data_IF_250833764076
#
_entry.id   IF_250833764076
#
_cell.length_a   1.000
_cell.length_b   1.000
_cell.length_c   1.000
_cell.angle_alpha   90.00
_cell.angle_beta   90.00
_cell.angle_gamma   90.00
#
_symmetry.space_group_name_H-M   'P 1'
#
loop_
_entity.id
_entity.type
_entity.pdbx_description
1 polymer ?
#
# COMPACT_ATOMS: atom_id res chain seq x y z
N UNK A 1 -13.59 2.52 -81.64
CA UNK A 1 -14.70 1.78 -80.05
C UNK A 1 -14.40 0.49 -79.73
N UNK A 2 -13.34 0.17 -78.99
CA UNK A 2 -13.02 0.72 -77.57
C UNK A 2 -12.26 -0.09 -77.16
N UNK A 3 -10.94 0.77 -77.51
CA UNK A 3 -9.52 0.23 -76.72
C UNK A 3 -9.26 1.02 -75.76
N UNK A 4 -10.29 0.40 -74.39
CA UNK A 4 -10.36 1.13 -73.41
C UNK A 4 -10.85 0.07 -72.38
N UNK A 5 -10.28 -1.23 -71.79
CA UNK A 5 -10.41 -1.99 -70.72
C UNK A 5 -9.56 -2.90 -70.41
N UNK A 6 -8.10 -2.95 -70.58
CA UNK A 6 -7.10 -3.56 -70.42
C UNK A 6 -6.18 -2.86 -69.47
N UNK A 7 -6.29 -2.05 -68.44
CA UNK A 7 -5.79 -2.11 -67.54
C UNK A 7 -6.22 -1.83 -65.60
N UNK A 8 -7.01 -2.80 -65.39
CA UNK A 8 -7.55 -3.14 -64.37
C UNK A 8 -7.00 -4.53 -63.83
N UNK A 9 -5.69 -4.60 -63.27
CA UNK A 9 -5.52 -6.18 -62.99
C UNK A 9 -4.47 -5.26 -61.87
N UNK A 10 -4.62 -4.77 -61.07
CA UNK A 10 -3.85 -4.73 -59.12
C UNK A 10 -3.49 -6.08 -58.65
N UNK A 11 -2.22 -7.01 -59.30
CA UNK A 11 -2.01 -7.63 -58.34
C UNK A 11 -0.86 -7.17 -57.52
N UNK A 12 -1.70 -6.94 -56.35
CA UNK A 12 -1.32 -6.84 -55.06
C UNK A 12 -1.65 -7.49 -53.70
N UNK A 13 -2.36 -8.24 -54.46
CA UNK A 13 -2.90 -9.21 -52.96
C UNK A 13 -2.23 -10.21 -52.28
N UNK A 14 -1.25 -11.43 -52.93
CA UNK A 14 -0.93 -12.45 -52.22
C UNK A 14 0.56 -12.14 -51.46
N UNK A 15 1.04 -10.95 -51.75
CA UNK A 15 2.11 -10.43 -50.85
C UNK A 15 1.77 -9.90 -49.52
N UNK A 16 0.98 -8.79 -50.02
CA UNK A 16 0.11 -8.38 -48.22
C UNK A 16 -0.52 -9.72 -47.39
N UNK A 17 -0.96 -10.64 -47.71
CA UNK A 17 -1.82 -11.30 -47.03
C UNK A 17 -0.72 -12.26 -46.13
N UNK A 18 0.44 -12.50 -47.22
CA UNK A 18 1.88 -13.48 -46.29
C UNK A 18 2.36 -12.37 -45.22
N UNK A 19 2.80 -11.21 -45.65
CA UNK A 19 3.24 -10.22 -44.33
C UNK A 19 1.98 -10.34 -43.52
N UNK A 20 0.39 -10.24 -43.44
CA UNK A 20 0.08 -10.06 -42.87
C UNK A 20 0.08 -11.37 -41.57
N UNK A 21 0.26 -12.25 -42.40
CA UNK A 21 -0.01 -13.93 -41.32
C UNK A 21 1.93 -13.90 -40.33
N UNK A 22 2.63 -13.16 -41.10
CA UNK A 22 3.98 -12.81 -40.44
C UNK A 22 3.76 -12.16 -39.00
N UNK A 23 3.59 -11.24 -39.33
CA UNK A 23 3.25 -9.61 -38.45
C UNK A 23 1.92 -10.32 -37.15
N UNK A 24 0.78 -11.17 -37.88
CA UNK A 24 0.17 -11.75 -36.39
C UNK A 24 0.96 -12.78 -35.79
N UNK A 25 2.17 -14.12 -36.55
CA UNK A 25 2.42 -14.89 -35.83
C UNK A 25 3.53 -14.28 -34.77
N UNK A 26 4.29 -13.09 -35.39
CA UNK A 26 4.91 -12.12 -34.04
C UNK A 26 4.36 -12.02 -32.77
N UNK A 27 3.05 -11.42 -33.43
CA UNK A 27 1.92 -10.49 -32.24
C UNK A 27 1.85 -11.85 -31.61
N UNK A 28 1.38 -13.06 -31.68
CA UNK A 28 0.81 -13.82 -30.97
C UNK A 28 2.12 -14.46 -30.47
N UNK A 29 3.74 -14.54 -30.39
CA UNK A 29 4.23 -14.91 -30.04
C UNK A 29 5.12 -13.80 -29.22
N UNK A 30 4.86 -12.99 -29.65
CA UNK A 30 5.07 -11.55 -27.94
C UNK A 30 3.81 -11.91 -27.37
N UNK A 31 2.59 -12.13 -27.13
CA UNK A 31 1.63 -12.26 -26.25
C UNK A 31 2.10 -13.51 -25.08
N UNK A 32 2.47 -14.64 -26.28
CA UNK A 32 3.12 -15.59 -25.39
C UNK A 32 4.42 -15.30 -24.71
N UNK A 33 5.60 -14.73 -24.92
CA UNK A 33 6.51 -14.39 -24.03
C UNK A 33 5.66 -13.68 -22.82
N UNK A 34 4.70 -12.31 -23.06
CA UNK A 34 4.32 -11.51 -22.45
C UNK A 34 3.46 -12.16 -21.05
N UNK A 35 3.00 -13.29 -21.93
CA UNK A 35 2.33 -14.42 -20.92
C UNK A 35 3.09 -15.19 -19.84
N UNK A 36 4.07 -15.73 -20.65
CA UNK A 36 4.91 -16.57 -19.84
C UNK A 36 6.03 -15.94 -18.66
N UNK A 37 6.04 -14.10 -18.92
CA UNK A 37 6.85 -13.22 -18.36
C UNK A 37 6.08 -12.75 -16.95
N UNK A 38 4.41 -12.83 -17.16
CA UNK A 38 3.32 -12.86 -16.04
C UNK A 38 3.42 -13.59 -15.60
N UNK A 39 3.29 -14.97 -15.53
CA UNK A 39 3.35 -16.37 -15.14
C UNK A 39 4.82 -16.50 -14.40
N UNK A 40 6.26 -16.45 -14.83
CA UNK A 40 7.36 -16.18 -14.08
C UNK A 40 6.86 -15.20 -12.82
N UNK A 41 7.06 -13.78 -12.90
CA UNK A 41 6.70 -12.94 -11.85
C UNK A 41 5.91 -13.56 -10.78
N UNK A 42 4.97 -13.89 -10.83
CA UNK A 42 3.55 -14.35 -10.39
C UNK A 42 3.98 -15.25 -9.57
N UNK A 43 4.54 -16.29 -9.61
CA UNK A 43 5.42 -17.47 -9.23
C UNK A 43 6.52 -17.09 -8.45
N UNK A 44 7.48 -16.12 -8.96
CA UNK A 44 8.43 -15.97 -8.07
C UNK A 44 8.59 -15.03 -6.93
N UNK A 45 7.37 -14.73 -7.16
CA UNK A 45 6.86 -13.31 -5.85
C UNK A 45 5.56 -14.13 -4.61
N UNK A 46 4.63 -14.83 -5.55
CA UNK A 46 3.38 -15.99 -5.04
C UNK A 46 4.34 -17.37 -4.01
N UNK A 47 6.11 -17.25 -4.44
CA UNK A 47 7.07 -17.81 -3.45
C UNK A 47 6.83 -17.81 -2.07
N UNK A 48 7.24 -16.08 -2.00
CA UNK A 48 7.56 -15.65 -0.47
C UNK A 48 6.58 -15.98 -0.08
N UNK A 49 5.40 -16.63 -0.12
CA UNK A 49 4.30 -16.82 1.16
C UNK A 49 4.42 -17.74 2.45
N UNK A 50 5.79 -18.50 2.04
CA UNK A 50 6.10 -18.78 3.33
C UNK A 50 6.60 -18.45 4.57
N UNK A 51 7.01 -16.63 3.77
CA UNK A 51 7.36 -15.79 4.90
C UNK A 51 6.07 -14.58 5.23
N UNK A 52 5.28 -15.12 5.51
CA UNK A 52 3.84 -14.47 5.77
C UNK A 52 2.97 -15.16 6.77
N UNK A 53 2.62 -14.84 7.87
CA UNK A 53 1.55 -15.29 8.98
C UNK A 53 0.51 -14.90 8.71
N UNK A 54 -0.35 -15.38 8.83
CA UNK A 54 -1.81 -15.18 9.71
C UNK A 54 -2.19 -14.99 10.81
N UNK A 55 -1.48 -15.72 11.48
CA UNK A 55 -1.91 -15.78 13.07
C UNK A 55 -0.58 -15.07 13.73
N UNK A 56 -1.01 -14.27 14.55
CA UNK A 56 0.04 -13.36 15.63
C UNK A 56 0.73 -14.27 16.11
N UNK A 57 0.39 -15.47 16.77
CA UNK A 57 0.89 -16.16 17.76
C UNK A 57 2.48 -16.85 17.11
N UNK A 58 2.15 -17.22 15.56
CA UNK A 58 3.44 -17.59 15.04
C UNK A 58 4.18 -16.48 14.43
N UNK A 59 4.23 -15.48 14.22
CA UNK A 59 4.69 -14.27 14.27
C UNK A 59 5.83 -14.25 14.95
N UNK A 60 7.05 -14.31 13.89
CA UNK A 60 8.32 -13.88 15.23
C UNK A 60 8.74 -13.02 15.67
N UNK A 61 9.32 -12.45 16.93
CA UNK A 61 9.49 -11.23 17.32
C UNK A 61 10.35 -10.36 15.90
N UNK A 62 10.14 -9.52 16.13
CA UNK A 62 11.20 -8.50 15.43
C UNK A 62 10.86 -7.33 15.60
N UNK A 63 11.81 -6.69 16.23
CA UNK A 63 11.99 -4.67 16.45
C UNK A 63 11.31 -4.09 16.40
N UNK A 64 10.70 -3.84 14.96
CA UNK A 64 9.93 -3.21 14.56
C UNK A 64 9.16 -3.59 13.41
N UNK A 65 7.55 -3.20 13.24
CA UNK A 65 6.30 -3.54 12.44
C UNK A 65 6.85 -2.18 11.21
N UNK A 66 7.18 -2.81 9.89
CA UNK A 66 6.67 -1.51 9.18
C UNK A 66 5.41 -1.76 8.39
N UNK A 67 4.41 -1.25 8.43
CA UNK A 67 3.24 -0.67 8.24
C UNK A 67 3.01 -0.23 6.69
N UNK A 68 3.32 -0.47 5.37
CA UNK A 68 3.10 -0.22 4.35
C UNK A 68 1.20 0.70 4.15
N UNK A 69 1.68 1.94 3.08
CA UNK A 69 0.98 2.78 2.66
C UNK A 69 -0.57 2.48 2.30
N UNK A 70 -1.64 2.77 2.49
CA UNK A 70 -2.93 2.77 1.72
C UNK A 70 -3.15 3.84 1.96
N UNK A 71 -4.46 5.16 1.17
CA UNK A 71 -5.32 5.58 1.44
C UNK A 71 -6.41 5.36 2.38
N UNK A 72 -6.74 5.95 3.46
CA UNK A 72 -7.90 5.81 4.37
C UNK A 72 -8.97 5.99 3.96
N UNK A 73 -9.21 6.48 2.81
CA UNK A 73 -10.33 6.57 1.68
C UNK A 73 -10.28 6.13 0.33
N UNK A 74 -11.68 5.54 -0.56
CA UNK A 74 -11.41 5.25 -1.55
C UNK A 74 -12.06 6.87 -2.21
N UNK A 75 -11.26 6.57 -3.49
CA UNK A 75 -12.02 7.54 -4.79
C UNK A 75 -14.04 7.28 -4.43
N UNK A 76 -14.46 8.46 -3.85
CA UNK A 76 -15.72 8.99 -3.70
C UNK A 76 -15.82 9.29 -2.38
N UNK A 77 -14.68 9.29 -1.06
CA UNK A 77 -14.92 9.61 -0.29
C UNK A 77 -15.30 8.07 0.93
N UNK A 78 -15.99 7.19 0.49
CA UNK A 78 -15.91 5.81 1.36
C UNK A 78 -14.96 5.34 2.21
N UNK A 79 -15.19 4.75 3.34
CA UNK A 79 -13.64 4.19 4.02
C UNK A 79 -13.14 3.18 3.22
N UNK A 80 -11.93 3.09 3.32
CA UNK A 80 -11.31 1.85 3.17
C UNK A 80 -10.78 0.83 3.76
N UNK A 81 -11.32 -0.38 3.54
CA UNK A 81 -11.45 -1.49 4.28
C UNK A 81 -9.73 -1.93 4.68
N UNK A 82 -9.37 -2.22 3.76
CA UNK A 82 -7.63 -2.38 3.48
C UNK A 82 -7.28 -1.64 4.65
N UNK A 83 -7.33 -0.06 4.70
CA UNK A 83 -6.60 1.20 5.45
C UNK A 83 -6.83 0.52 6.98
N UNK A 84 -8.24 0.35 7.49
CA UNK A 84 -8.58 -0.10 8.98
C UNK A 84 -7.89 -1.45 8.78
N UNK A 85 -7.74 -2.40 8.46
CA UNK A 85 -7.48 -3.62 8.71
C UNK A 85 -5.68 -3.77 8.94
N UNK A 86 -5.25 -2.87 7.95
CA UNK A 86 -3.95 -2.58 8.44
C UNK A 86 -3.32 -2.45 9.94
N UNK A 87 -4.36 -1.40 10.08
CA UNK A 87 -4.30 -0.24 11.24
C UNK A 87 -4.99 -1.40 12.51
N UNK A 88 -5.62 -2.40 11.98
CA UNK A 88 -5.79 -3.15 13.27
C UNK A 88 -4.77 -4.09 13.17
N UNK A 89 -3.93 -4.59 12.20
CA UNK A 89 -2.89 -6.13 12.13
C UNK A 89 -1.70 -5.43 12.58
N UNK A 90 -1.71 -4.18 12.24
CA UNK A 90 -0.47 -3.46 13.26
C UNK A 90 -0.60 -3.52 15.22
N UNK A 91 -2.05 -3.02 15.31
CA UNK A 91 -2.13 -2.38 16.21
C UNK A 91 -1.72 -4.08 17.12
N UNK A 92 -2.31 -4.84 16.54
CA UNK A 92 -2.14 -6.41 16.87
C UNK A 92 -1.07 -7.28 17.37
N UNK A 93 -0.23 -6.59 16.47
CA UNK A 93 1.21 -7.24 16.44
C UNK A 93 1.78 -6.40 17.88
N UNK A 94 1.74 -4.93 17.68
CA UNK A 94 2.03 -4.54 19.24
C UNK A 94 1.77 -5.37 20.36
N UNK A 95 0.57 -5.14 20.37
CA UNK A 95 -0.21 -5.43 22.09
C UNK A 95 0.20 -7.43 22.03
N UNK A 96 0.41 -7.83 20.89
CA UNK A 96 1.02 -9.04 21.48
C UNK A 96 2.52 -9.33 21.53
N UNK A 97 2.87 -8.40 21.77
CA UNK A 97 4.56 -7.84 22.33
C UNK A 97 5.68 -8.49 20.96
N UNK A 98 5.07 -8.89 19.95
CA UNK A 98 5.42 -9.39 18.46
C UNK A 98 6.95 -8.56 17.61
N UNK A 99 6.30 -6.96 18.42
CA UNK A 99 6.91 -5.38 17.47
C UNK A 99 7.43 -4.72 18.90
N UNK A 100 8.24 -4.16 19.42
CA UNK A 100 8.10 -3.10 20.02
C UNK A 100 7.96 -1.32 19.36
N UNK A 101 8.35 -1.34 18.02
CA UNK A 101 7.62 -0.10 17.67
C UNK A 101 7.22 -0.52 16.25
N UNK A 102 6.38 0.85 15.42
CA UNK A 102 5.97 0.65 14.53
C UNK A 102 6.53 1.65 13.63
N UNK A 103 6.79 1.46 12.36
CA UNK A 103 6.78 2.27 11.17
C UNK A 103 6.05 2.57 9.90
N UNK A 104 5.56 3.69 10.15
CA UNK A 104 4.22 3.91 9.16
C UNK A 104 4.85 4.45 8.01
N UNK A 105 5.14 3.74 6.89
CA UNK A 105 5.86 4.53 5.46
C UNK A 105 4.95 4.79 4.49
N UNK A 106 4.55 5.86 3.76
CA UNK A 106 3.71 6.10 2.31
C UNK A 106 4.09 7.71 1.89
N UNK A 107 3.25 7.76 1.03
CA UNK A 107 3.12 8.83 0.20
C UNK A 107 2.51 9.98 1.32
N UNK A 108 3.18 11.22 0.62
CA UNK A 108 3.17 12.55 1.27
C UNK A 108 3.10 13.47 0.31
N UNK A 109 2.78 12.79 -0.79
CA UNK A 109 2.58 13.59 -2.36
C UNK A 109 1.59 15.20 -2.34
N UNK A 110 0.97 15.06 -1.35
CA UNK A 110 -0.01 16.57 -0.89
C UNK A 110 -0.12 16.82 0.23
N UNK A 111 -0.46 17.71 0.59
CA UNK A 111 -0.73 18.11 2.19
C UNK A 111 -2.41 17.38 2.70
N UNK A 112 -3.28 17.63 1.90
CA UNK A 112 -4.56 16.59 1.91
C UNK A 112 -4.04 14.77 1.93
N UNK A 113 -2.94 14.96 1.48
CA UNK A 113 -3.21 13.08 1.27
C UNK A 113 -1.66 12.77 1.91
N UNK A 114 -1.49 12.46 3.07
CA UNK A 114 -0.69 12.06 3.83
C UNK A 114 -0.92 11.15 5.05
N UNK A 115 -0.70 10.10 3.84
CA UNK A 115 -1.34 8.59 4.13
C UNK A 115 -0.10 8.22 5.55
N UNK A 116 1.15 8.70 6.16
CA UNK A 116 2.01 8.11 7.41
C UNK A 116 0.87 9.06 8.53
N UNK A 117 1.05 10.24 8.10
CA UNK A 117 -0.10 10.98 9.34
C UNK A 117 -1.45 9.81 9.65
N UNK A 118 -2.21 9.73 8.49
CA UNK A 118 -3.96 9.12 8.83
C UNK A 118 -2.91 7.65 9.68
N UNK A 119 -2.43 6.82 9.13
CA UNK A 119 -1.72 5.85 10.15
C UNK A 119 -1.52 6.00 11.00
N UNK A 120 -0.84 6.72 11.87
CA UNK A 120 0.00 7.21 12.58
C UNK A 120 -1.18 7.53 13.93
N UNK A 121 -2.70 8.61 12.81
CA UNK A 121 -3.70 8.60 14.21
C UNK A 121 -4.76 7.32 14.42
N UNK A 122 -4.49 7.05 13.58
CA UNK A 122 -5.08 5.25 13.57
C UNK A 122 -5.10 5.19 14.30
N UNK A 123 -3.35 4.53 14.40
CA UNK A 123 -3.15 4.04 15.88
C UNK A 123 -2.83 4.34 17.43
N UNK A 124 -2.41 5.76 17.20
CA UNK A 124 -2.64 6.29 18.59
C UNK A 124 -4.47 6.51 18.57
N UNK A 125 -5.57 6.29 17.82
CA UNK A 125 -6.83 5.87 18.39
C UNK A 125 -6.90 4.53 18.57
N UNK A 126 -6.19 3.21 18.13
CA UNK A 126 -6.43 2.14 18.46
C UNK A 126 -5.72 1.81 19.68
N UNK A 127 -5.10 2.86 20.51
CA UNK A 127 -4.41 2.64 21.85
C UNK A 127 -3.07 2.65 21.71
N UNK A 128 -2.20 2.70 20.83
CA UNK A 128 -0.65 2.59 20.26
C UNK A 128 -0.23 3.65 21.06
N UNK A 129 0.65 3.82 21.83
CA UNK A 129 1.76 4.82 21.97
C UNK A 129 2.36 5.68 21.27
N UNK A 130 2.21 6.81 21.07
CA UNK A 130 3.12 7.85 19.97
C UNK A 130 4.13 7.85 20.25
N UNK A 131 4.77 7.31 21.30
CA UNK A 131 6.40 7.60 21.19
C UNK A 131 6.97 6.30 20.20
N UNK A 132 6.19 4.96 20.21
CA UNK A 132 7.00 3.83 19.50
C UNK A 132 6.21 3.62 18.11
N UNK A 133 5.44 4.79 17.53
CA UNK A 133 4.88 5.45 16.54
C UNK A 133 6.16 6.13 15.64
N UNK A 134 6.36 5.61 14.41
CA UNK A 134 7.46 6.56 13.72
C UNK A 134 6.59 6.44 12.23
N UNK A 135 7.04 7.83 11.67
CA UNK A 135 6.81 7.83 10.07
C UNK A 135 7.58 8.08 9.01
N UNK A 136 7.49 7.55 8.26
CA UNK A 136 8.35 7.54 6.74
C UNK A 136 7.32 8.42 5.91
N UNK A 137 7.77 9.59 5.43
CA UNK A 137 6.71 10.68 3.99
C UNK A 137 7.43 9.91 2.75
N UNK A 138 8.37 9.11 2.57
CA UNK A 138 8.88 9.31 1.36
C UNK A 138 8.76 7.76 0.65
N UNK A 139 8.27 6.98 1.29
CA UNK A 139 7.42 6.11 0.61
C UNK A 139 6.28 5.87 -0.65
N UNK A 140 6.77 6.50 -1.67
CA UNK A 140 6.09 6.34 -2.87
C UNK A 140 6.07 4.97 -3.47
N UNK A 141 6.38 3.89 -3.44
CA UNK A 141 6.38 2.58 -3.62
C UNK A 141 6.78 2.20 -2.82
N UNK A 142 7.02 0.88 -2.93
CA UNK A 142 6.88 -0.48 -1.95
C UNK A 142 8.36 -0.60 -1.76
N UNK A 143 9.38 -0.61 -3.20
CA UNK A 143 10.58 -0.70 -2.97
C UNK A 143 11.10 0.56 -2.29
N UNK A 144 10.35 1.88 -2.23
CA UNK A 144 10.87 2.96 -1.72
C UNK A 144 10.56 2.92 0.26
N UNK A 145 9.79 2.40 0.90
CA UNK A 145 9.40 2.02 1.81
C UNK A 145 10.24 0.79 2.00
N UNK A 146 10.30 -0.17 1.66
CA UNK A 146 11.33 -1.23 1.87
C UNK A 146 12.87 -1.01 2.47
N UNK A 147 13.70 -0.39 1.45
CA UNK A 147 14.86 -0.07 1.19
C UNK A 147 15.13 1.26 2.23
N UNK A 148 14.19 2.21 1.85
CA UNK A 148 14.29 3.16 3.40
C UNK A 148 14.09 2.41 4.70
N UNK A 149 13.72 1.64 5.08
CA UNK A 149 13.38 0.84 6.56
C UNK A 149 14.64 -0.10 6.80
N UNK A 150 15.48 0.38 5.89
CA UNK A 150 16.92 -0.21 6.06
C UNK A 150 18.20 0.98 6.01
N UNK A 151 17.78 1.98 4.81
CA UNK A 151 19.01 2.93 5.04
C UNK A 151 18.90 4.14 5.44
N UNK A 152 17.51 4.10 6.33
CA UNK A 152 17.19 5.43 7.10
C UNK A 152 16.74 5.23 8.35
N UNK A 153 16.27 4.14 8.87
CA UNK A 153 15.81 3.63 9.76
C UNK A 153 16.12 2.42 10.73
N UNK A 154 17.51 1.75 9.85
CA UNK A 154 18.50 1.25 10.22
C UNK A 154 17.66 -0.12 10.58
N UNK A 155 17.02 -0.89 10.01
CA UNK A 155 15.82 -1.85 10.45
C UNK A 155 16.58 -3.00 8.78
N UNK A 156 17.49 -3.57 9.78
CA UNK A 156 17.74 -5.05 8.50
C UNK A 156 16.80 -6.21 8.32
N UNK A 157 16.18 -6.30 9.86
CA UNK A 157 15.35 -7.37 10.07
C UNK A 157 13.90 -7.09 10.19
N UNK A 158 12.47 -6.94 10.09
CA UNK A 158 11.64 -6.36 10.35
C UNK A 158 10.11 -7.41 10.07
N UNK A 159 8.60 -7.01 10.69
CA UNK A 159 7.70 -7.41 10.21
C UNK A 159 7.24 -6.77 9.34
N UNK A 160 6.58 -6.83 8.02
CA UNK A 160 5.74 -6.06 7.16
C UNK A 160 4.06 -6.38 7.78
N UNK A 161 3.60 -5.11 7.94
CA UNK A 161 2.09 -5.32 7.72
C UNK A 161 1.35 -4.26 6.27
N UNK A 162 0.50 -5.54 6.09
CA UNK A 162 -0.06 -5.20 4.93
C UNK A 162 -1.33 -6.44 4.56
N UNK A 163 -2.05 -6.37 3.48
CA UNK A 163 -2.72 -7.78 2.80
C UNK A 163 -1.49 -8.87 2.39
N UNK A 164 -2.17 -9.68 2.31
CA UNK A 164 -1.06 -11.01 2.04
C UNK A 164 -0.30 -10.85 0.41
N UNK A 165 -1.13 -10.35 -0.75
CA UNK A 165 -0.56 -10.15 -1.93
C UNK A 165 0.67 -8.75 -1.59
N UNK A 166 0.35 -7.82 -1.07
CA UNK A 166 1.33 -6.62 -1.26
C UNK A 166 2.69 -7.36 -0.03
N UNK A 167 2.19 -8.57 0.94
CA UNK A 167 3.42 -8.72 2.06
C UNK A 167 4.19 -9.41 1.06
N UNK A 168 3.93 -10.26 0.81
CA UNK A 168 4.65 -11.13 -1.04
C UNK A 168 5.29 -10.50 -1.82
N UNK A 169 4.96 -9.51 -2.20
CA UNK A 169 5.53 -8.33 -2.94
C UNK A 169 6.65 -7.23 -2.44
N UNK A 170 6.50 -6.93 -0.98
CA UNK A 170 7.38 -6.62 -0.12
C UNK A 170 8.57 -7.26 0.09
N UNK A 171 8.30 -8.56 0.48
CA UNK A 171 9.46 -9.65 1.30
C UNK A 171 10.37 -9.84 0.11
N UNK A 172 9.36 -10.33 -1.55
CA UNK A 172 10.39 -10.45 -2.51
C UNK A 172 11.33 -9.07 -2.54
N UNK A 173 11.09 -7.99 -2.52
CA UNK A 173 11.91 -6.98 -2.73
C UNK A 173 12.50 -6.93 -1.67
N UNK A 174 12.51 -6.96 -0.18
CA UNK A 174 13.63 -7.27 0.98
C UNK A 174 14.64 -8.07 1.07
N UNK A 175 13.94 -9.19 0.23
CA UNK A 175 14.98 -10.20 -0.27
C UNK A 175 16.28 -9.85 -1.16
N UNK A 176 15.76 -9.48 -1.99
CA UNK A 176 16.93 -9.15 -3.16
C UNK A 176 17.81 -7.88 -2.71
N UNK A 177 17.07 -7.11 -1.68
CA UNK A 177 18.07 -6.12 -0.87
C UNK A 177 18.78 -6.53 0.31
N UNK A 178 18.49 -7.90 0.36
CA UNK A 178 19.52 -8.89 1.81
C UNK A 178 19.04 -7.93 3.12
N UNK A 179 17.62 -7.85 3.43
CA UNK A 179 16.71 -7.51 4.06
C UNK A 179 16.11 -8.57 4.87
N UNK A 180 15.97 -9.31 5.74
CA UNK A 180 15.27 -10.33 6.51
C UNK A 180 13.70 -9.51 6.98
N UNK A 181 12.73 -10.05 6.46
CA UNK A 181 11.68 -9.42 6.33
C UNK A 181 10.53 -9.94 6.30
N UNK A 182 9.60 -10.89 7.44
CA UNK A 182 8.48 -11.60 7.61
C UNK A 182 7.57 -10.71 7.50
N UNK A 183 6.27 -11.06 6.56
CA UNK A 183 4.69 -10.65 6.94
C UNK A 183 4.04 -10.90 7.51
N UNK A 184 2.87 -10.12 8.16
CA UNK A 184 1.58 -10.39 8.64
C UNK A 184 0.26 -9.91 7.90
N UNK A 185 -0.30 -10.66 8.19
CA UNK A 185 -1.32 -10.71 6.81
C UNK A 185 -2.81 -9.68 7.63
N UNK A 186 -2.32 -9.16 7.31
CA UNK A 186 -4.11 -8.11 7.63
C UNK A 186 -5.41 -8.44 6.61
N UNK A 187 -6.51 -8.73 7.44
CA UNK A 187 -7.61 -9.41 6.70
C UNK A 187 -7.84 -8.72 5.24
N UNK A 188 -8.10 -9.37 4.43
CA UNK A 188 -8.82 -9.04 2.99
C UNK A 188 -10.18 -8.75 2.73
N UNK A 189 -10.51 -7.72 2.68
CA UNK A 189 -12.16 -6.73 2.06
C UNK A 189 -12.55 -7.67 0.75
N UNK A 190 -12.94 -9.02 1.27
CA UNK A 190 -13.41 -9.77 0.49
C UNK A 190 -13.82 -9.82 -0.95
N UNK A 191 -13.82 -10.61 -2.03
CA UNK A 191 -13.55 -10.92 -2.88
C UNK A 191 -14.56 -9.93 -4.46
N UNK A 192 -15.10 -9.26 -4.41
CA UNK A 192 -16.13 -8.52 -4.79
C UNK A 192 -14.74 -7.46 -5.81
N UNK A 193 -14.39 -7.07 -4.78
CA UNK A 193 -13.47 -6.06 -4.88
C UNK A 193 -11.79 -6.37 -5.78
N UNK A 194 -11.73 -7.56 -5.37
CA UNK A 194 -10.59 -8.86 -6.02
C UNK A 194 -10.00 -8.85 -7.56
N UNK A 195 -10.73 -8.86 -8.37
CA UNK A 195 -10.38 -9.02 -9.71
C UNK A 195 -9.40 -7.69 -10.31
N UNK A 196 -10.50 -6.37 -9.82
CA UNK A 196 -9.91 -5.02 -10.48
C UNK A 196 -8.16 -5.36 -9.55
N UNK A 197 -8.24 -5.21 -8.17
CA UNK A 197 -7.47 -5.55 -7.58
C UNK A 197 -6.38 -6.25 -7.82
N UNK A 198 -6.60 -7.54 -7.82
CA UNK A 198 -5.83 -8.68 -8.69
C UNK A 198 -4.94 -8.58 -10.19
N UNK A 199 -5.77 -7.92 -11.12
CA UNK A 199 -4.94 -7.68 -11.93
C UNK A 199 -4.01 -6.88 -11.82
N UNK A 200 -4.39 -5.46 -11.26
CA UNK A 200 -3.16 -4.43 -10.62
C UNK A 200 -2.12 -4.77 -10.01
N UNK A 201 -2.33 -6.07 -9.09
CA UNK A 201 -1.49 -6.88 -8.34
C UNK A 201 -0.40 -7.68 -9.47
N UNK A 202 -1.00 -8.18 -10.72
CA UNK A 202 -0.14 -8.66 -11.07
C UNK A 202 0.60 -7.62 -12.08
N UNK A 203 0.22 -6.51 -12.07
CA UNK A 203 1.11 -6.13 -13.08
C UNK A 203 1.99 -5.40 -12.10
N UNK A 204 1.56 -5.04 -11.16
CA UNK A 204 2.53 -4.12 -10.19
C UNK A 204 3.96 -5.48 -9.52
N UNK A 205 3.69 -6.37 -9.86
CA UNK A 205 4.34 -7.30 -9.68
C UNK A 205 5.26 -7.99 -10.60
N UNK A 206 5.13 -7.74 -12.11
CA UNK A 206 5.60 -7.20 -12.91
C UNK A 206 6.38 -6.29 -13.30
N UNK A 207 5.80 -5.44 -12.78
CA UNK A 207 6.43 -3.70 -12.66
C UNK A 207 8.06 -4.11 -11.52
N UNK A 208 7.55 -4.25 -10.25
CA UNK A 208 8.68 -4.58 -9.65
C UNK A 208 9.50 -5.72 -10.04
N UNK A 209 9.19 -6.47 -10.78
CA UNK A 209 10.46 -7.34 -11.18
C UNK A 209 11.04 -6.84 -12.26
N UNK A 210 10.77 -5.54 -12.86
CA UNK A 210 11.85 -5.09 -13.85
C UNK A 210 12.38 -3.84 -13.47
N UNK A 211 11.29 -3.18 -12.19
CA UNK A 211 12.42 -2.12 -11.39
C UNK A 211 13.64 -2.71 -10.90
N UNK A 212 13.73 -4.40 -10.58
CA UNK A 212 14.82 -4.68 -9.67
C UNK A 212 15.76 -5.25 -10.90
N UNK A 213 15.07 -5.73 -11.50
CA UNK A 213 16.11 -6.63 -12.51
C UNK A 213 16.47 -6.09 -13.62
N UNK A 214 15.95 -5.31 -14.22
CA UNK A 214 16.13 -4.70 -15.56
C UNK A 214 16.67 -3.25 -15.82
N UNK A 215 16.08 -2.62 -14.48
CA UNK A 215 16.10 -0.88 -14.60
C UNK A 215 16.89 -0.64 -13.15
N UNK A 216 17.51 -1.89 -11.92
CA UNK A 216 18.20 -1.59 -10.87
C UNK A 216 17.86 -0.26 -10.30
N UNK A 217 16.51 0.20 -9.69
CA UNK A 217 16.07 1.44 -9.72
C UNK A 217 16.36 1.51 -8.00
N UNK A 218 16.90 2.12 -7.47
CA UNK A 218 17.22 2.60 -5.80
C UNK A 218 15.99 3.73 -5.47
N UNK A 219 16.18 3.55 -4.15
CA UNK A 219 14.99 4.55 -3.43
C UNK A 219 15.08 6.06 -4.05
N UNK A 220 13.94 6.36 -3.92
CA UNK A 220 14.00 7.75 -4.55
C UNK A 220 14.57 8.75 -3.69
N UNK A 221 14.10 8.64 -2.75
CA UNK A 221 14.83 10.16 -1.65
C UNK A 221 15.64 8.81 -0.21
N UNK A 222 17.05 9.31 0.47
CA UNK A 222 17.52 8.47 1.33
C UNK A 222 17.36 9.23 2.72
N UNK A 223 17.70 10.36 2.62
CA UNK A 223 17.46 11.44 3.90
C UNK A 223 18.82 11.15 4.97
N UNK A 224 18.59 11.51 6.30
CA UNK A 224 19.03 11.15 7.18
C UNK A 224 18.62 10.27 8.05
N UNK A 225 19.39 9.33 8.55
CA UNK A 225 19.45 8.58 9.50
C UNK A 225 18.63 8.73 10.42
N UNK A 226 17.33 7.91 10.94
CA UNK A 226 16.40 7.63 11.86
C UNK A 226 16.94 6.73 12.62
N UNK A 227 17.38 6.96 14.34
CA UNK A 227 17.46 6.04 15.45
C UNK A 227 15.96 5.63 16.03
N UNK A 228 15.37 4.49 15.63
CA UNK A 228 14.11 4.07 16.33
C UNK A 228 14.56 3.68 17.71
N UNK A 229 13.86 3.98 18.56
CA UNK A 229 13.73 3.86 20.52
C UNK A 229 15.43 5.01 21.09
N UNK A 230 15.46 5.46 19.96
CA UNK A 230 16.78 5.80 20.27
C UNK A 230 16.77 7.54 21.76
N UNK A 231 17.59 8.33 22.20
CA UNK A 231 17.41 9.31 22.73
C UNK A 231 16.97 10.38 21.88
N UNK A 232 15.33 10.84 21.96
CA UNK A 232 15.32 11.52 21.63
C UNK A 232 15.85 13.22 21.44
N UNK A 233 16.68 13.49 20.20
CA UNK A 233 17.85 14.69 20.05
C UNK A 233 17.17 16.10 20.53
N UNK A 234 17.84 16.51 21.80
CA UNK A 234 17.69 17.44 22.07
C UNK A 234 17.92 18.65 21.05
N UNK A 235 17.15 19.72 20.65
CA UNK A 235 17.93 20.84 20.42
C UNK A 235 18.21 21.69 20.84
N UNK A 236 19.45 21.61 21.02
CA UNK A 236 20.43 23.29 21.78
C UNK A 236 19.73 23.97 21.16
N UNK A 237 18.75 25.03 21.69
CA UNK A 237 18.95 26.77 21.11
C UNK A 237 20.28 27.30 21.56
N UNK A 238 20.95 27.49 20.46
CA UNK A 238 22.21 28.28 20.53
C UNK A 238 21.85 29.67 20.85
N UNK A 239 22.21 30.15 22.41
CA UNK A 239 23.23 31.27 22.45
C UNK A 239 23.65 31.15 23.75
N UNK A 240 22.74 30.60 24.85
CA UNK A 240 23.88 30.74 26.36
C UNK A 240 23.84 29.37 27.20
N UNK A 241 24.78 29.45 27.38
CA UNK A 241 25.43 27.84 28.06
C UNK A 241 24.89 27.40 29.53
N UNK A 242 23.59 27.27 28.96
CA UNK A 242 22.81 26.91 30.27
C UNK A 242 21.94 25.19 29.52
N UNK A 243 22.71 24.60 30.61
CA UNK A 243 21.54 22.82 30.58
C UNK A 243 20.35 22.79 30.01
N UNK A 244 19.68 23.08 29.15
CA UNK A 244 18.32 23.07 29.29
C UNK A 244 17.85 21.86 28.60
N UNK A 245 16.61 21.65 29.50
CA UNK A 245 15.75 20.29 29.48
C UNK A 245 16.10 19.91 28.68
N UNK A 246 15.83 18.80 27.68
CA UNK A 246 15.19 17.96 26.12
C UNK A 246 13.99 18.32 25.82
N UNK A 247 13.84 19.20 25.08
CA UNK A 247 12.63 20.08 24.78
C UNK A 247 12.35 18.37 23.55
N UNK A 248 11.08 18.32 23.75
CA UNK A 248 10.56 17.16 22.62
C UNK A 248 10.59 17.43 21.55
N UNK A 249 11.26 16.71 20.56
CA UNK A 249 11.30 17.72 18.88
C UNK A 249 10.11 18.21 18.62
N UNK A 250 9.40 19.52 18.31
CA UNK A 250 8.22 19.53 18.11
C UNK A 250 7.94 18.61 15.78
N UNK A 251 6.61 18.20 16.49
CA UNK A 251 6.48 17.71 14.55
C UNK A 251 7.28 18.19 13.67
N UNK A 252 7.77 17.79 13.33
CA UNK A 252 8.65 18.32 12.40
C UNK A 252 7.48 19.52 11.30
N UNK A 253 7.87 20.82 11.13
CA UNK A 253 6.97 22.06 10.70
C UNK A 253 7.92 21.68 9.46
N UNK A 254 7.16 21.66 8.39
CA UNK A 254 7.74 21.53 6.95
C UNK A 254 8.58 22.81 6.63
N UNK A 255 9.87 22.37 6.47
CA UNK A 255 10.92 22.72 5.46
C UNK A 255 10.16 22.87 4.87
N UNK A 256 10.14 23.92 3.75
CA UNK A 256 9.88 24.20 2.30
C UNK A 256 10.72 23.59 1.88
N UNK A 257 9.85 22.69 0.79
CA UNK A 257 10.51 22.79 -0.87
C UNK A 257 11.32 23.72 -1.43
N UNK A 258 12.68 23.82 -2.13
CA UNK A 258 12.67 24.50 -2.72
C UNK A 258 12.36 25.40 -3.57
N UNK A 259 11.39 26.10 -3.93
CA UNK A 259 10.71 27.11 -4.90
C UNK A 259 11.58 27.39 -5.94
N UNK A 260 11.57 26.58 -7.37
CA UNK A 260 12.27 26.52 -8.62
C UNK A 260 11.66 27.82 -9.09
N UNK A 261 12.25 28.98 -9.27
CA UNK A 261 12.29 29.84 -9.79
C UNK A 261 12.01 29.84 -11.37
N UNK A 262 10.81 29.66 -11.60
CA UNK A 262 10.55 29.82 -13.23
C UNK A 262 9.32 30.33 -13.30
N UNK A 263 8.95 31.90 -13.43
CA UNK A 263 8.55 32.53 -14.31
C UNK A 263 8.76 33.73 -14.66
N UNK A 264 8.56 34.07 -15.74
CA UNK A 264 7.71 35.10 -16.17
C UNK A 264 6.92 34.50 -17.58
N UNK A 265 6.21 34.94 -18.37
CA UNK A 265 5.38 35.88 -18.48
C UNK A 265 3.71 36.10 -19.46
N UNK A 266 2.94 36.48 -18.78
CA UNK A 266 1.90 36.85 -19.39
C UNK A 266 1.37 36.29 -21.29
N UNK A 267 0.30 36.07 -21.31
CA UNK A 267 -0.86 37.22 -21.76
C UNK A 267 -2.20 36.43 -22.04
N UNK A 268 -2.58 37.70 -21.95
CA UNK A 268 -3.99 37.93 -21.58
C UNK A 268 -5.37 37.82 -22.73
N UNK A 269 -6.62 37.52 -22.86
CA UNK A 269 -7.55 37.98 -23.40
C UNK A 269 -8.09 36.50 -23.83
N UNK A 270 -9.70 36.48 -24.09
CA UNK A 270 -10.63 37.56 -23.69
C UNK A 270 -12.05 36.36 -23.69
N UNK A 271 -12.79 37.44 -23.11
CA UNK A 271 -14.59 36.72 -23.23
C UNK A 271 -15.28 35.17 -22.85
N UNK A 272 -16.17 35.42 -22.50
CA UNK A 272 -17.22 36.24 -21.41
C UNK A 272 -18.56 35.74 -21.32
N UNK A 273 -19.23 35.64 -20.39
CA UNK A 273 -21.15 36.49 -20.37
C UNK A 273 -21.47 35.14 -20.93
N UNK A 274 -22.39 34.60 -19.95
CA UNK A 274 -23.62 35.12 -19.35
C UNK A 274 -23.98 34.39 -18.24
N UNK A 275 -24.61 34.43 -17.22
CA UNK A 275 -26.25 34.41 -16.56
C UNK A 275 -27.75 33.47 -16.66
N UNK A 276 -27.71 32.85 -15.72
CA UNK A 276 -28.53 33.68 -15.01
C UNK A 276 -29.52 33.21 -14.02
N UNK A 277 -29.69 33.34 -12.32
CA UNK A 277 -30.73 33.23 -11.33
C UNK A 277 -30.84 31.92 -11.30
N UNK A 278 -30.76 31.98 -9.51
CA UNK A 278 -31.66 32.48 -8.32
C UNK A 278 -32.88 31.84 -8.29
N UNK A 279 -32.83 31.76 -6.61
CA UNK A 279 -33.84 31.32 -5.87
C UNK A 279 -35.38 30.08 -6.09
N UNK A 280 -35.42 29.11 -5.20
CA UNK A 280 -35.96 29.13 -3.94
C UNK A 280 -36.87 27.84 -3.63
N UNK A 281 -36.61 28.31 -1.91
CA UNK A 281 -37.68 27.58 -1.00
C UNK A 281 -37.87 26.21 -0.48
N UNK A 282 -38.01 25.75 0.34
CA UNK A 282 -39.39 24.83 1.46
C UNK A 282 -38.92 23.53 1.46
N UNK A 283 -38.49 23.22 2.92
CA UNK A 283 -39.08 23.15 4.10
C UNK A 283 -40.09 21.97 4.17
N UNK A 284 -39.90 21.62 5.57
CA UNK A 284 -41.16 20.06 6.10
C UNK A 284 -40.27 19.24 5.85
N UNK A 285 -40.17 18.39 6.96
CA UNK A 285 -41.04 17.56 8.11
C UNK A 285 -41.85 16.31 7.37
N UNK A 286 -42.01 15.80 8.09
CA UNK A 286 -42.32 15.11 9.37
C UNK A 286 -42.26 13.65 9.24
N UNK A 287 -42.43 13.25 10.51
CA UNK A 287 -42.57 11.75 11.06
C UNK A 287 -41.82 10.50 10.52
N UNK A 288 -41.62 9.54 11.48
CA UNK A 288 -41.80 8.99 12.74
C UNK A 288 -42.43 7.49 12.33
N UNK A 289 -42.05 6.36 13.76
CA UNK A 289 -42.69 5.10 13.86
C UNK A 289 -42.01 4.25 13.46
N UNK A 290 -41.45 3.68 14.57
CA UNK A 290 -41.13 2.35 15.02
C UNK A 290 -42.56 1.70 15.54
N UNK A 291 -42.74 0.39 15.50
CA UNK A 291 -42.32 -0.09 17.02
C UNK A 291 -41.73 -1.84 16.74
N UNK A 292 -40.71 -1.84 17.68
CA UNK A 292 -40.35 -3.44 18.17
C UNK A 292 -41.59 -4.63 18.23
N UNK A 293 -41.10 -5.36 18.08
CA UNK A 293 -41.91 -6.86 18.96
C UNK A 293 -40.47 -7.81 18.76
N UNK A 294 -40.33 -8.54 20.07
CA UNK A 294 -39.91 -9.85 20.50
C UNK A 294 -40.06 -11.47 20.02
N UNK A 295 -39.14 -12.16 19.49
CA UNK A 295 -39.29 -13.14 20.60
C UNK A 295 -37.77 -13.59 20.41
N UNK A 296 -37.31 -13.99 21.71
CA UNK A 296 -36.05 -15.19 22.30
C UNK A 296 -37.19 -16.58 22.21
N UNK A 297 -36.14 -17.60 21.80
CA UNK A 297 -36.09 -18.92 21.96
C UNK A 297 -34.98 -19.74 22.35
N UNK A 298 -34.51 -19.74 23.58
CA UNK A 298 -33.03 -20.34 23.78
C UNK A 298 -33.86 -22.21 24.20
N UNK A 299 -32.93 -23.10 23.25
CA UNK A 299 -32.90 -24.66 23.98
C UNK A 299 -31.32 -25.10 24.21
N UNK A 300 -31.19 -25.88 24.95
CA UNK A 300 -29.86 -26.08 25.44
C UNK A 300 -30.53 -27.34 25.73
N UNK A 301 -29.47 -28.70 25.37
CA UNK A 301 -29.17 -30.02 25.85
C UNK A 301 -28.20 -30.56 25.28
N UNK A 302 -27.08 -31.13 25.93
CA UNK A 302 -26.30 -32.51 26.95
C UNK A 302 -27.48 -34.02 26.58
N UNK A 303 -26.34 -34.49 26.23
CA UNK A 303 -24.78 -34.96 27.41
C UNK A 303 -24.18 -36.63 27.51
N UNK A 304 -23.17 -36.15 27.23
CA UNK A 304 -22.50 -37.66 28.04
C UNK A 304 -21.91 -39.04 27.10
N UNK A 305 -20.98 -39.91 27.16
CA UNK A 305 -20.92 -39.93 28.21
C UNK A 305 -18.94 -40.79 27.96
N UNK A 306 -17.90 -40.80 29.11
CA UNK A 306 -16.52 -41.68 29.62
C UNK A 306 -15.98 -43.00 28.42
N UNK A 307 -14.73 -43.09 28.41
CA UNK A 307 -14.17 -43.39 29.76
C UNK A 307 -12.35 -43.53 29.33
N UNK A 308 -11.87 -43.52 30.43
CA UNK A 308 -11.14 -44.36 31.34
C UNK A 308 -9.42 -44.42 30.99
N UNK A 309 -8.59 -44.66 31.91
CA UNK A 309 -6.89 -45.45 31.80
C UNK A 309 -5.70 -44.62 32.05
N UNK A 310 -5.82 -44.23 33.15
CA UNK A 310 -4.56 -45.04 34.09
C UNK A 310 -3.06 -44.67 33.64
N UNK A 311 -2.52 -44.19 34.74
CA UNK A 311 -0.92 -44.38 34.70
C UNK A 311 -0.87 -45.31 35.82
N UNK A 312 0.91 -45.78 35.82
CA UNK A 312 1.72 -45.03 36.69
C UNK A 312 3.53 -45.55 35.68
N UNK A 313 4.30 -44.34 36.37
CA UNK A 313 5.73 -44.62 35.77
C UNK A 313 6.08 -46.33 36.27
N UNK A 314 8.18 -46.04 36.38
CA UNK A 314 8.89 -45.34 36.49
C UNK A 314 9.71 -44.20 36.02
#
# INVERSE_FOLDING_TARGET
MTLCHLLLQTRTAPRMKKFAKILLACFCLLLVAAAMLLGYSEWTVSDTRHYTYDDVDAVPYNRVALVLGTSKYLIGGSSNHYFKYRIKAAAELYNNGKVDYILVSGDNATVQYNEPRQMRRALIQAGIPAKVIYSDYAGFRTLDSIVRAKEVFGQAHFTVVSQAFHNERAIFIARHFGIEAVGFNAKDPSAYQGIKTRVREVFARLMGLLDLYVLDKGPKFLGEPIVIGGPVPCLTLSTLGMSQPCLPIPPATQDKQPRDKTAPAVNAASSAVATSAASTTSAAATTGISPATSTATATSSSAATSAAGTNPTP
#
